data_IF_507851682752
#
_entry.id   IF_507851682752
#
_cell.length_a   1.000
_cell.length_b   1.000
_cell.length_c   1.000
_cell.angle_alpha   90.00
_cell.angle_beta   90.00
_cell.angle_gamma   90.00
#
_symmetry.space_group_name_H-M   'P 1'
#
loop_
_entity.id
_entity.type
_entity.pdbx_description
1 polymer ?
#
# COMPACT_ATOMS: atom_id res chain seq x y z
N UNK A 1 -29.24 -8.54 -13.18
CA UNK A 1 -28.27 -7.92 -14.37
C UNK A 1 -28.05 -9.06 -15.02
N UNK A 2 -27.89 -8.99 -15.99
CA UNK A 2 -27.76 -10.47 -17.17
C UNK A 2 -26.05 -10.47 -17.83
N UNK A 3 -25.64 -9.15 -17.68
CA UNK A 3 -24.27 -8.53 -17.94
C UNK A 3 -23.74 -7.69 -17.58
N UNK A 4 -22.59 -8.16 -17.01
CA UNK A 4 -21.60 -6.31 -16.37
C UNK A 4 -20.39 -6.43 -17.64
N UNK A 5 -19.76 -5.13 -18.08
CA UNK A 5 -18.52 -4.79 -18.16
C UNK A 5 -18.34 -3.85 -17.32
N UNK A 6 -16.89 -4.22 -16.78
CA UNK A 6 -15.90 -3.35 -16.48
C UNK A 6 -14.59 -3.08 -16.89
N UNK A 7 -14.59 -1.22 -17.32
CA UNK A 7 -13.18 -1.02 -17.59
C UNK A 7 -12.40 -0.83 -16.09
N UNK A 8 -11.14 -0.80 -16.47
CA UNK A 8 -9.76 -0.55 -15.85
C UNK A 8 -10.06 -1.34 -14.49
N UNK A 9 -10.82 -2.91 -14.79
CA UNK A 9 -11.29 -3.82 -13.22
C UNK A 9 -9.65 -3.84 -12.31
N UNK A 10 -9.06 -3.25 -12.36
CA UNK A 10 -7.54 -2.96 -11.62
C UNK A 10 -8.11 -2.21 -9.96
N UNK A 11 -8.70 -1.01 -10.57
CA UNK A 11 -9.34 0.05 -10.14
C UNK A 11 -10.76 -0.35 -9.13
N UNK A 12 -11.21 -1.60 -9.15
CA UNK A 12 -12.48 -1.84 -9.20
C UNK A 12 -12.27 -2.60 -7.86
N UNK A 13 -12.58 -2.38 -6.15
CA UNK A 13 -12.42 -3.26 -5.50
C UNK A 13 -13.15 -4.47 -5.35
N UNK A 14 -12.49 -5.18 -4.76
CA UNK A 14 -12.66 -7.09 -4.90
C UNK A 14 -14.35 -7.11 -4.18
N UNK A 15 -14.47 -6.27 -3.10
CA UNK A 15 -16.21 -6.29 -2.69
C UNK A 15 -17.18 -5.74 -3.80
N UNK A 16 -16.81 -4.42 -4.67
CA UNK A 16 -17.33 -4.15 -5.29
C UNK A 16 -17.48 -5.59 -6.86
N UNK A 17 -16.97 -5.97 -6.90
CA UNK A 17 -17.17 -7.39 -7.96
C UNK A 17 -17.56 -8.25 -7.46
N UNK A 18 -17.67 -8.95 -6.27
CA UNK A 18 -18.15 -9.80 -5.67
C UNK A 18 -19.52 -9.19 -5.55
N UNK A 19 -20.11 -8.11 -5.25
CA UNK A 19 -20.99 -7.57 -4.80
C UNK A 19 -21.87 -7.92 -6.43
N UNK A 20 -21.68 -7.12 -7.84
CA UNK A 20 -21.55 -7.33 -9.17
C UNK A 20 -22.39 -8.77 -9.31
N UNK A 21 -21.38 -9.96 -8.75
CA UNK A 21 -21.70 -11.15 -8.62
C UNK A 21 -22.71 -11.95 -8.61
N UNK A 22 -22.83 -11.55 -6.96
CA UNK A 22 -24.20 -11.73 -6.19
C UNK A 22 -25.57 -10.91 -7.49
N UNK A 23 -25.32 -9.70 -8.24
CA UNK A 23 -26.27 -8.98 -8.79
C UNK A 23 -26.62 -9.68 -10.59
N UNK A 24 -26.16 -10.63 -10.77
CA UNK A 24 -26.28 -11.61 -11.65
C UNK A 24 -26.94 -12.63 -11.69
N UNK A 25 -28.36 -12.32 -11.52
CA UNK A 25 -29.84 -13.25 -11.52
C UNK A 25 -30.89 -12.23 -12.35
N UNK A 26 -30.48 -11.85 -13.34
CA UNK A 26 -31.75 -11.47 -14.59
C UNK A 26 -32.54 -13.15 -14.45
N UNK A 27 -33.80 -12.55 -14.75
CA UNK A 27 -34.90 -13.65 -15.30
C UNK A 27 -34.76 -13.72 -16.36
N UNK A 28 -34.39 -14.82 -17.29
CA UNK A 28 -34.35 -15.11 -18.62
C UNK A 28 -35.54 -15.56 -19.30
N UNK A 29 -36.26 -14.93 -20.47
CA UNK A 29 -37.25 -15.41 -21.13
C UNK A 29 -36.96 -16.73 -21.61
N UNK A 30 -38.38 -17.32 -21.92
CA UNK A 30 -38.60 -18.74 -22.66
C UNK A 30 -37.80 -18.58 -23.70
N UNK A 31 -37.74 -17.65 -24.81
CA UNK A 31 -36.93 -17.75 -25.64
C UNK A 31 -35.44 -17.12 -25.61
N UNK A 32 -35.36 -17.31 -24.89
CA UNK A 32 -33.43 -17.07 -24.59
C UNK A 32 -32.88 -18.22 -24.14
N UNK A 33 -32.67 -18.84 -25.57
CA UNK A 33 -31.91 -19.98 -25.32
C UNK A 33 -30.69 -19.76 -25.10
N UNK A 34 -29.97 -20.01 -24.40
CA UNK A 34 -28.42 -20.32 -23.80
C UNK A 34 -27.93 -19.16 -23.10
N UNK A 35 -28.43 -18.21 -23.04
CA UNK A 35 -28.48 -16.92 -22.19
C UNK A 35 -27.70 -17.84 -20.89
N UNK A 36 -26.11 -16.80 -20.65
CA UNK A 36 -25.19 -17.19 -19.89
C UNK A 36 -25.03 -15.60 -19.51
N UNK A 37 -24.97 -15.56 -17.72
CA UNK A 37 -24.70 -14.60 -16.98
C UNK A 37 -23.31 -14.57 -17.81
N UNK A 38 -22.87 -13.49 -17.56
CA UNK A 38 -21.30 -12.86 -17.57
C UNK A 38 -20.81 -11.68 -17.14
N UNK A 39 -20.05 -11.63 -16.79
CA UNK A 39 -18.68 -10.45 -16.38
C UNK A 39 -17.84 -10.55 -17.20
N UNK A 40 -17.08 -9.01 -17.62
CA UNK A 40 -16.21 -9.20 -18.78
C UNK A 40 -15.53 -7.82 -17.98
N UNK A 41 -14.05 -8.17 -17.94
CA UNK A 41 -13.39 -7.17 -17.44
C UNK A 41 -11.96 -6.73 -17.94
N UNK A 42 -11.72 -5.79 -18.30
CA UNK A 42 -10.42 -5.38 -18.94
C UNK A 42 -9.09 -4.15 -18.57
N UNK A 43 -8.31 -4.63 -17.93
CA UNK A 43 -7.34 -3.95 -17.69
C UNK A 43 -6.17 -4.16 -18.06
N UNK A 44 -5.17 -3.29 -17.37
CA UNK A 44 -3.71 -3.48 -17.38
C UNK A 44 -3.24 -4.42 -16.56
N UNK A 45 -1.76 -5.40 -16.86
CA UNK A 45 -1.86 -6.06 -16.21
C UNK A 45 -1.36 -5.64 -14.62
N UNK A 46 -2.08 -6.46 -13.45
CA UNK A 46 -1.80 -6.35 -12.14
C UNK A 46 -0.51 -6.44 -11.53
N UNK A 47 -0.18 -6.18 -10.21
CA UNK A 47 0.85 -6.98 -9.47
C UNK A 47 0.65 -8.18 -9.20
N UNK A 48 1.64 -9.19 -8.62
CA UNK A 48 1.08 -10.57 -7.85
C UNK A 48 0.57 -10.37 -6.29
N UNK A 49 0.59 -9.21 -6.10
CA UNK A 49 -0.14 -8.94 -4.83
C UNK A 49 -1.25 -8.72 -4.99
N UNK A 50 -2.27 -8.01 -6.11
CA UNK A 50 -3.21 -7.73 -6.70
C UNK A 50 -4.94 -8.82 -6.84
N UNK A 51 -5.89 -8.61 -6.24
CA UNK A 51 -7.19 -9.40 -5.82
C UNK A 51 -7.07 -10.13 -7.58
N UNK A 52 -6.83 -9.31 -8.37
CA UNK A 52 -7.38 -10.06 -9.86
C UNK A 52 -6.48 -11.07 -10.22
N UNK A 53 -4.97 -10.70 -10.21
CA UNK A 53 -4.10 -11.74 -9.63
C UNK A 53 -4.79 -12.97 -9.52
N UNK A 54 -4.54 -13.17 -7.79
CA UNK A 54 -5.67 -14.11 -6.91
C UNK A 54 -6.47 -14.60 -7.75
N UNK A 55 -7.09 -14.06 -8.05
CA UNK A 55 -8.57 -14.77 -8.86
C UNK A 55 -8.51 -14.70 -10.16
N UNK A 56 -7.74 -14.35 -10.97
CA UNK A 56 -7.54 -15.08 -12.12
C UNK A 56 -6.01 -16.07 -12.75
N UNK A 57 -5.23 -15.81 -12.08
CA UNK A 57 -3.87 -16.41 -12.51
C UNK A 57 -3.55 -17.55 -11.34
N UNK A 58 -3.28 -17.05 -9.96
CA UNK A 58 -3.07 -18.22 -9.21
C UNK A 58 -4.11 -19.17 -9.20
N UNK A 59 -5.29 -18.87 -8.64
CA UNK A 59 -6.34 -20.14 -8.46
C UNK A 59 -8.06 -19.71 -9.11
N UNK A 60 -7.67 -19.93 -10.31
CA UNK A 60 -8.93 -19.25 -11.18
C UNK A 60 -10.53 -20.82 -10.57
N UNK A 61 -11.33 -19.95 -10.55
CA UNK A 61 -12.43 -20.75 -10.68
C UNK A 61 -12.82 -21.30 -11.68
N UNK A 62 -13.39 -22.61 -11.76
CA UNK A 62 -13.65 -23.23 -13.33
C UNK A 62 -14.29 -22.74 -14.42
N UNK A 63 -15.48 -21.57 -14.16
CA UNK A 63 -15.83 -20.65 -15.01
C UNK A 63 -15.03 -19.45 -15.17
N UNK A 64 -13.98 -19.19 -14.38
CA UNK A 64 -13.29 -18.15 -15.28
C UNK A 64 -12.52 -18.41 -16.18
N UNK A 65 -11.63 -17.12 -16.67
CA UNK A 65 -11.01 -17.17 -17.83
C UNK A 65 -10.03 -15.75 -17.84
N UNK A 66 -9.07 -16.02 -17.99
CA UNK A 66 -8.36 -14.54 -18.28
C UNK A 66 -7.89 -14.94 -19.93
N UNK A 67 -7.91 -13.93 -20.82
CA UNK A 67 -7.37 -13.74 -21.90
C UNK A 67 -6.21 -12.58 -21.83
N UNK A 68 -4.69 -12.61 -21.86
CA UNK A 68 -3.83 -12.12 -22.10
C UNK A 68 -3.45 -11.60 -23.60
N UNK A 69 -3.66 -10.44 -23.78
CA UNK A 69 -2.92 -9.85 -25.16
C UNK A 69 -2.34 -8.57 -25.36
N UNK A 70 -0.96 -9.19 -25.61
CA UNK A 70 0.02 -8.49 -25.85
C UNK A 70 0.12 -7.05 -26.91
N UNK A 71 0.38 -6.09 -26.65
CA UNK A 71 0.78 -5.35 -27.37
C UNK A 71 1.10 -4.90 -29.16
N UNK A 72 1.24 -6.04 -28.90
CA UNK A 72 2.95 -6.63 -30.16
C UNK A 72 1.54 -7.15 -31.15
N UNK A 73 0.26 -7.97 -30.70
CA UNK A 73 -0.33 -8.59 -31.05
C UNK A 73 -1.03 -8.14 -32.06
N UNK A 74 -1.40 -7.13 -31.54
CA UNK A 74 -2.19 -5.52 -32.19
C UNK A 74 -1.88 -5.42 -34.11
N UNK A 75 -2.55 -5.89 -34.48
CA UNK A 75 -1.96 -5.59 -36.19
C UNK A 75 -2.23 -4.61 -37.03
N UNK A 76 -2.84 -3.86 -36.13
CA UNK A 76 -3.74 -2.14 -36.57
C UNK A 76 -2.73 -0.95 -36.21
N UNK A 77 -1.65 -1.46 -35.48
CA UNK A 77 -0.38 -0.87 -34.95
C UNK A 77 0.53 0.14 -35.94
N UNK A 78 0.98 1.52 -36.03
CA UNK A 78 1.81 1.94 -37.07
C UNK A 78 3.18 1.09 -37.01
N UNK A 79 3.59 1.37 -37.96
CA UNK A 79 4.75 0.08 -38.09
C UNK A 79 5.70 1.26 -36.90
N UNK A 80 6.97 0.19 -36.10
CA UNK A 80 7.64 0.81 -35.04
C UNK A 80 7.22 1.36 -33.92
N UNK A 81 5.97 0.92 -33.79
CA UNK A 81 4.99 1.57 -32.89
C UNK A 81 5.96 0.95 -31.31
N UNK A 82 6.17 -0.31 -31.55
CA UNK A 82 6.08 -1.19 -30.27
C UNK A 82 7.50 -1.30 -30.07
N UNK A 83 8.17 -0.67 -31.59
CA UNK A 83 10.24 -0.36 -31.20
C UNK A 83 10.17 0.83 -30.69
N UNK A 84 9.42 1.75 -30.59
CA UNK A 84 9.52 3.24 -30.40
C UNK A 84 8.97 2.99 -28.69
N UNK A 85 7.88 2.75 -28.42
CA UNK A 85 7.84 2.10 -26.83
C UNK A 85 9.01 1.36 -26.23
N UNK A 86 9.20 0.31 -26.72
CA UNK A 86 10.77 -0.30 -25.78
C UNK A 86 11.85 0.93 -26.19
N UNK A 87 12.12 2.19 -26.57
CA UNK A 87 12.95 2.91 -26.35
C UNK A 87 12.75 4.10 -25.38
N UNK A 88 11.03 4.37 -25.05
CA UNK A 88 10.56 5.15 -23.76
C UNK A 88 10.47 4.32 -22.30
N UNK A 89 10.04 3.33 -22.41
CA UNK A 89 9.95 2.48 -21.48
C UNK A 89 11.40 1.75 -20.71
N UNK A 90 11.42 1.78 -19.60
CA UNK A 90 12.34 0.97 -19.50
C UNK A 90 11.41 -0.85 -19.14
N UNK A 91 12.29 -1.42 -18.87
CA UNK A 91 12.31 -3.29 -19.51
C UNK A 91 11.23 -3.61 -18.53
N UNK A 92 11.38 -3.07 -17.19
CA UNK A 92 9.94 -3.81 -16.05
C UNK A 92 8.74 -3.07 -17.27
N UNK A 93 8.43 -2.24 -17.40
CA UNK A 93 7.50 -1.10 -17.78
C UNK A 93 6.93 -1.69 -19.21
N UNK A 94 7.81 -1.89 -20.07
CA UNK A 94 8.35 -2.73 -21.15
C UNK A 94 6.97 -3.45 -21.38
N UNK A 95 7.57 -5.31 -20.00
CA UNK A 95 6.88 -6.15 -19.72
C UNK A 95 5.79 -6.23 -19.63
N UNK A 96 5.18 -5.22 -18.72
CA UNK A 96 3.82 -5.45 -18.51
C UNK A 96 3.00 -4.33 -19.37
N UNK A 97 2.93 -3.32 -19.51
CA UNK A 97 2.32 -2.55 -20.56
C UNK A 97 2.37 -2.93 -22.03
N UNK A 98 3.42 -3.23 -22.78
CA UNK A 98 3.74 -3.57 -23.74
C UNK A 98 3.33 -5.41 -24.21
N UNK A 99 3.87 -6.16 -23.31
CA UNK A 99 3.88 -7.55 -23.28
C UNK A 99 2.67 -7.84 -22.60
N UNK A 100 2.39 -7.46 -22.14
CA UNK A 100 1.24 -7.74 -21.11
C UNK A 100 1.25 -9.42 -19.71
N UNK A 101 2.42 -8.57 -19.33
CA UNK A 101 3.04 -9.83 -18.60
C UNK A 101 2.46 -9.36 -16.94
N UNK A 102 2.01 -9.86 -16.11
CA UNK A 102 2.33 -9.60 -14.38
C UNK A 102 3.31 -9.38 -13.80
N UNK A 103 3.79 -8.86 -13.27
CA UNK A 103 4.88 -8.42 -12.92
C UNK A 103 5.13 -7.18 -11.33
N UNK A 104 6.33 -6.85 -11.04
CA UNK A 104 5.91 -6.39 -9.65
C UNK A 104 6.18 -4.84 -10.19
N UNK A 105 6.02 -3.22 -10.36
CA UNK A 105 6.04 -2.63 -10.30
C UNK A 105 7.64 -1.89 -9.74
N UNK A 106 8.60 -2.81 -9.74
CA UNK A 106 10.12 -2.60 -9.00
C UNK A 106 10.58 -1.31 -9.38
N UNK A 107 10.65 -1.11 -10.71
CA UNK A 107 10.71 0.29 -10.97
C UNK A 107 10.68 1.83 -10.11
N UNK A 108 8.96 1.04 -9.75
CA UNK A 108 8.49 2.77 -9.22
C UNK A 108 8.73 2.38 -7.47
N UNK A 109 8.83 1.54 -6.82
CA UNK A 109 9.83 1.39 -5.84
C UNK A 109 10.19 2.65 -5.26
N UNK A 110 10.06 3.18 -4.36
CA UNK A 110 10.65 4.63 -3.56
C UNK A 110 12.38 3.89 -3.26
N UNK A 111 12.30 2.69 -2.76
CA UNK A 111 13.22 1.86 -2.13
C UNK A 111 13.68 0.74 -2.42
N UNK A 112 14.23 1.12 -3.75
CA UNK A 112 14.54 -0.30 -4.87
C UNK A 112 15.11 -1.45 -4.26
N UNK A 113 16.32 -1.29 -3.59
CA UNK A 113 16.44 -2.42 -2.94
C UNK A 113 16.30 -3.21 -1.65
N UNK A 114 14.74 -2.67 -1.11
CA UNK A 114 13.69 -3.25 -0.61
C UNK A 114 13.68 -4.39 -0.95
N UNK A 115 13.79 -5.60 -0.27
CA UNK A 115 13.34 -6.89 -0.58
C UNK A 115 12.56 -7.99 0.84
N UNK A 116 11.99 -8.72 0.80
CA UNK A 116 11.59 -9.68 1.71
C UNK A 116 12.87 -10.30 2.31
N UNK A 117 13.72 -9.96 2.31
CA UNK A 117 15.20 -9.99 3.51
C UNK A 117 15.20 -8.94 3.99
N UNK A 118 14.55 -7.89 3.73
CA UNK A 118 14.63 -6.79 4.86
C UNK A 118 13.41 -6.99 5.82
N UNK A 119 12.37 -7.63 5.69
CA UNK A 119 11.10 -7.81 6.41
C UNK A 119 11.34 -9.05 7.41
N UNK A 120 11.95 -8.09 9.05
CA UNK A 120 12.47 -9.41 10.00
C UNK A 120 11.85 -9.31 11.47
N UNK A 121 11.40 -9.78 12.00
CA UNK A 121 10.82 -9.87 13.37
C UNK A 121 11.93 -9.31 14.11
N UNK A 122 12.00 -7.78 14.38
CA UNK A 122 12.82 -6.90 15.09
C UNK A 122 12.24 -7.17 16.56
N UNK A 123 12.88 -7.43 17.75
CA UNK A 123 12.46 -7.58 19.04
C UNK A 123 13.24 -5.98 19.52
N UNK A 124 12.20 -5.45 20.27
CA UNK A 124 12.69 -4.39 21.08
C UNK A 124 13.52 -4.79 22.02
N UNK A 125 14.41 -3.26 22.26
CA UNK A 125 14.88 -3.62 23.69
C UNK A 125 15.44 -2.31 23.82
N UNK A 126 15.07 -2.69 25.86
CA UNK A 126 15.02 -1.50 26.25
C UNK A 126 15.94 -0.73 26.57
N UNK A 127 17.37 -1.22 26.67
CA UNK A 127 18.39 -0.70 27.09
C UNK A 127 19.18 0.10 25.81
N UNK A 128 18.50 0.10 24.64
CA UNK A 128 18.94 1.23 23.15
C UNK A 128 18.49 2.26 23.09
N UNK A 129 18.77 2.92 22.78
CA UNK A 129 18.15 4.19 22.14
C UNK A 129 16.70 3.87 21.34
N UNK A 130 15.53 4.64 21.28
CA UNK A 130 14.87 4.71 20.19
C UNK A 130 14.45 5.97 19.88
N UNK A 131 14.85 5.71 18.40
CA UNK A 131 14.29 6.93 17.19
C UNK A 131 13.03 6.94 16.87
N UNK A 132 12.35 7.81 16.83
CA UNK A 132 10.66 8.31 16.71
C UNK A 132 10.69 8.93 15.31
N UNK A 133 10.40 8.35 14.48
CA UNK A 133 9.86 9.65 13.31
C UNK A 133 8.51 9.61 13.13
N UNK A 134 8.17 10.85 12.93
CA UNK A 134 6.50 11.58 13.34
C UNK A 134 6.34 11.88 11.96
N UNK A 135 5.06 11.50 11.76
CA UNK A 135 3.91 11.74 10.70
C UNK A 135 2.83 12.75 11.90
N UNK A 136 2.80 14.28 11.36
CA UNK A 136 1.78 14.34 12.29
C UNK A 136 0.73 14.98 11.92
N UNK A 137 -0.38 13.84 11.52
CA UNK A 137 -1.26 13.82 11.26
C UNK A 137 -2.59 14.19 12.11
N UNK A 138 -3.64 14.38 11.66
CA UNK A 138 -4.80 14.05 13.00
C UNK A 138 -5.60 12.45 12.58
N UNK A 139 -5.73 12.10 11.84
CA UNK A 139 -6.24 11.46 11.31
C UNK A 139 -5.87 10.31 10.11
N UNK A 140 -4.91 9.21 9.99
CA UNK A 140 -3.83 9.09 11.61
C UNK A 140 -3.14 9.96 12.19
N UNK A 141 -2.55 9.47 13.20
CA UNK A 141 -1.07 10.13 13.52
C UNK A 141 -0.32 8.83 13.48
N UNK A 142 0.75 9.12 12.57
CA UNK A 142 1.77 7.73 12.73
C UNK A 142 3.09 8.09 12.69
N UNK A 143 3.48 7.03 13.98
CA UNK A 143 4.94 7.00 14.15
C UNK A 143 5.40 5.95 13.99
N UNK A 144 7.23 5.62 13.34
CA UNK A 144 7.41 4.79 13.42
C UNK A 144 8.60 4.84 14.67
N UNK A 145 9.02 3.13 14.95
CA UNK A 145 10.08 3.54 15.94
C UNK A 145 11.24 2.21 15.86
N UNK A 146 11.97 2.89 15.93
CA UNK A 146 13.20 1.97 15.48
C UNK A 146 14.63 1.95 16.90
N UNK A 147 15.57 0.82 16.40
CA UNK A 147 16.88 1.15 16.87
C UNK A 147 18.01 1.21 15.87
N UNK A 148 18.99 2.35 16.12
CA UNK A 148 20.01 2.05 14.98
C UNK A 148 21.05 1.87 15.23
N UNK A 149 21.90 1.46 15.04
CA UNK A 149 24.07 1.18 14.83
C UNK A 149 24.28 1.92 14.02
N UNK A 150 25.74 2.27 14.02
CA UNK A 150 26.49 2.94 13.09
C UNK A 150 25.81 2.27 11.56
N UNK A 151 25.56 1.34 11.03
CA UNK A 151 25.51 0.91 9.63
C UNK A 151 23.83 0.58 9.26
N UNK A 152 22.65 0.24 10.56
CA UNK A 152 21.28 -0.22 10.09
C UNK A 152 20.39 0.62 11.21
N UNK A 153 19.27 0.68 10.62
CA UNK A 153 18.07 0.87 11.21
C UNK A 153 17.69 -0.39 11.03
N UNK A 154 16.91 -0.86 12.73
CA UNK A 154 15.69 -1.68 13.07
C UNK A 154 14.63 -1.25 13.54
N UNK A 155 13.75 -1.14 12.37
CA UNK A 155 12.09 -0.85 12.06
C UNK A 155 11.77 -2.15 13.43
N UNK A 156 11.14 -1.92 14.51
CA UNK A 156 10.25 -2.86 15.41
C UNK A 156 9.29 -2.44 15.70
N UNK A 157 8.47 -1.37 15.67
CA UNK A 157 6.62 -0.84 16.14
C UNK A 157 6.82 -0.20 15.22
N UNK A 158 5.30 0.25 14.70
CA UNK A 158 4.27 1.67 14.55
C UNK A 158 3.40 2.26 15.54
N UNK A 159 3.18 3.29 15.85
CA UNK A 159 2.04 3.83 16.56
C UNK A 159 1.02 4.73 15.44
N UNK A 160 -0.22 3.67 15.13
CA UNK A 160 -1.20 4.28 14.06
C UNK A 160 -2.19 4.61 14.78
N UNK A 161 -2.58 5.89 15.28
CA UNK A 161 -3.37 5.95 16.10
C UNK A 161 -4.95 7.18 15.41
N UNK A 162 -5.54 6.82 15.29
CA UNK A 162 -6.99 7.68 14.63
C UNK A 162 -7.43 8.25 15.43
N UNK A 163 -7.87 9.82 15.33
CA UNK A 163 -8.71 11.01 16.16
C UNK A 163 -8.07 11.22 17.37
N UNK A 164 -6.33 11.03 17.43
CA UNK A 164 -5.52 11.15 18.38
C UNK A 164 -5.19 12.90 18.76
N UNK A 165 -4.40 13.09 19.72
CA UNK A 165 -3.31 14.16 19.98
C UNK A 165 -1.81 13.65 19.68
N UNK A 166 -0.85 14.77 19.36
CA UNK A 166 0.60 14.19 20.27
C UNK A 166 0.86 14.02 21.37
N UNK A 167 0.22 14.18 22.65
CA UNK A 167 -0.21 13.64 23.58
C UNK A 167 -0.47 12.60 24.00
N UNK A 168 -1.60 12.07 23.63
CA UNK A 168 -2.25 11.00 23.59
C UNK A 168 -1.25 9.70 23.01
N UNK A 169 -0.90 10.54 21.41
CA UNK A 169 0.33 9.37 21.29
C UNK A 169 1.85 9.15 22.07
N UNK A 170 2.24 10.36 22.78
CA UNK A 170 2.96 9.53 23.81
C UNK A 170 2.79 9.17 25.00
N UNK A 171 1.39 8.87 25.35
CA UNK A 171 0.71 8.00 26.06
C UNK A 171 0.79 6.97 25.84
N UNK A 172 0.79 6.75 24.51
CA UNK A 172 0.47 4.92 24.05
C UNK A 172 1.88 4.82 24.25
N UNK A 173 3.17 5.11 23.50
CA UNK A 173 4.32 4.69 23.76
C UNK A 173 4.61 4.62 24.76
N UNK A 174 4.45 5.82 25.93
CA UNK A 174 4.51 5.19 27.58
C UNK A 174 3.80 3.53 28.07
N UNK A 175 2.70 3.85 27.51
CA UNK A 175 2.28 2.43 27.97
C UNK A 175 2.74 1.06 27.09
N UNK A 176 3.55 1.52 26.17
CA UNK A 176 4.01 0.11 25.46
C UNK A 176 5.32 0.26 25.64
N UNK A 177 6.14 0.89 26.45
CA UNK A 177 7.63 0.94 26.61
C UNK A 177 7.68 1.55 28.00
N UNK A 178 6.81 1.23 29.32
CA UNK A 178 7.06 2.13 30.08
C UNK A 178 8.11 1.70 31.13
N UNK A 179 9.25 0.69 30.57
CA UNK A 179 10.61 0.47 31.33
C UNK A 179 11.86 0.86 30.63
N UNK A 180 11.85 1.72 29.47
CA UNK A 180 12.46 2.10 28.53
C UNK A 180 13.49 2.94 29.02
N UNK A 181 14.55 2.70 28.81
CA UNK A 181 15.86 3.48 29.78
C UNK A 181 17.39 4.42 28.70
N UNK A 182 17.15 3.67 27.39
CA UNK A 182 17.84 4.15 26.73
C UNK A 182 17.59 5.86 26.19
N UNK A 183 17.99 6.48 25.63
CA UNK A 183 17.92 7.89 24.72
C UNK A 183 16.57 7.56 24.29
N UNK A 184 15.52 8.84 23.60
CA UNK A 184 15.02 8.53 23.18
C UNK A 184 14.93 10.32 22.30
N UNK A 185 14.86 9.66 20.45
CA UNK A 185 15.29 10.93 19.81
C UNK A 185 14.32 11.10 18.73
N UNK A 186 13.80 12.50 18.57
CA UNK A 186 12.60 12.44 18.11
C UNK A 186 12.90 12.90 16.54
N UNK A 187 12.25 12.85 15.85
CA UNK A 187 12.63 13.49 13.89
C UNK A 187 10.79 13.12 13.26
N UNK A 188 11.00 14.50 12.70
CA UNK A 188 9.36 14.34 11.91
C UNK A 188 9.75 15.24 10.99
N UNK A 189 8.93 15.94 10.18
CA UNK A 189 8.62 16.79 9.05
C UNK A 189 8.68 17.86 10.28
N UNK A 190 8.57 19.19 9.11
CA UNK A 190 8.77 21.13 9.45
C UNK A 190 7.33 21.42 10.09
N UNK A 191 6.61 20.50 9.75
CA UNK A 191 5.26 20.70 10.27
C UNK A 191 5.24 20.77 11.56
N UNK A 192 5.84 19.66 12.09
CA UNK A 192 5.63 19.67 13.91
C UNK A 192 6.72 21.05 14.72
N UNK A 193 7.14 21.92 14.08
CA UNK A 193 7.45 22.97 14.45
C UNK A 193 6.82 23.80 14.16
N UNK A 194 5.09 23.93 13.45
CA UNK A 194 4.42 24.89 13.02
C UNK A 194 3.22 25.03 14.54
N UNK A 195 2.98 26.77 14.82
CA UNK A 195 2.40 26.83 16.02
C UNK A 195 0.86 26.64 15.22
N UNK A 196 -0.21 26.07 15.93
CA UNK A 196 -1.29 26.16 15.91
C UNK A 196 -2.16 27.39 16.61
N UNK A 197 -3.38 27.66 16.42
CA UNK A 197 -4.30 28.72 16.80
C UNK A 197 -4.99 27.81 18.06
N UNK A 198 -5.11 26.48 17.98
CA UNK A 198 -5.80 25.91 19.42
C UNK A 198 -4.44 25.37 20.06
N UNK A 199 -2.84 25.40 20.07
CA UNK A 199 -2.06 25.05 20.97
C UNK A 199 -1.00 26.04 21.10
N UNK A 200 -1.05 25.90 22.48
CA UNK A 200 0.16 27.28 22.75
C UNK A 200 2.22 26.83 22.46
N UNK A 201 1.83 25.45 22.71
CA UNK A 201 3.06 24.64 21.75
C UNK A 201 2.94 23.86 20.63
N UNK A 202 4.35 23.60 19.88
CA UNK A 202 4.07 22.95 18.74
C UNK A 202 4.53 21.55 19.28
N UNK A 203 3.99 20.82 18.38
CA UNK A 203 4.09 19.31 18.30
C UNK A 203 5.78 18.70 18.94
N UNK A 204 6.62 19.03 18.77
CA UNK A 204 7.67 18.68 19.40
C UNK A 204 8.27 19.20 20.75
N UNK A 205 7.95 20.41 20.91
CA UNK A 205 7.57 21.02 22.63
C UNK A 205 6.47 20.25 23.36
N UNK A 206 5.51 19.25 22.90
CA UNK A 206 4.67 18.86 23.40
C UNK A 206 5.08 17.35 23.75
N UNK A 207 5.90 16.73 22.98
CA UNK A 207 6.66 15.45 22.85
C UNK A 207 7.82 15.49 24.05
N UNK A 208 8.63 16.46 24.02
CA UNK A 208 9.41 16.80 24.91
C UNK A 208 8.67 16.93 26.00
N UNK A 209 8.33 17.53 26.35
CA UNK A 209 7.30 17.93 27.67
C UNK A 209 6.84 16.48 28.56
N UNK A 210 5.92 15.87 27.19
CA UNK A 210 4.95 14.80 27.47
C UNK A 210 6.13 13.61 28.23
N UNK A 211 7.31 13.39 27.24
CA UNK A 211 7.99 12.34 27.32
C UNK A 211 9.07 12.48 29.06
N UNK A 212 9.74 13.99 28.86
CA UNK A 212 10.26 13.98 30.30
C UNK A 212 9.25 14.08 31.57
N UNK A 213 7.91 13.62 31.56
CA UNK A 213 7.16 13.67 32.34
C UNK A 213 7.09 12.29 32.85
N UNK A 214 7.54 11.43 32.00
CA UNK A 214 7.31 9.94 32.04
C UNK A 214 8.90 9.22 32.54
N UNK A 215 9.72 10.46 33.10
CA UNK A 215 11.13 10.25 33.32
C UNK A 215 11.92 9.94 31.90
N UNK A 216 11.33 10.08 30.71
CA UNK A 216 12.43 9.66 29.60
C UNK A 216 13.75 10.74 29.88
N UNK A 217 14.68 10.70 28.97
CA UNK A 217 15.68 11.68 28.29
C UNK A 217 15.52 11.88 26.73
#
# INVERSE_FOLDING_TARGET
LGFVEIEEMSDVPYETFKMLLARMRQRTKPHWKNFTYRIFGHTNPETQKGWLYKTFYDNPPPNYRLICAPTTQNIYLPKGFCEELKNLYDESYYQIFVMGKTGDYSSNLVVKDFTDENVRNIAYQQDLDVHISCDFNVDPMAWVLAHKTEDKVFYFDELVLENTTTAKTCEEFHSRYPNHKGKIIVNGDASGDNRSCTSEYTNYVIIKRKLESFGYE
#
